data_IF_657225550634
#
_entry.id   IF_657225550634
#
_cell.length_a   1.000
_cell.length_b   1.000
_cell.length_c   1.000
_cell.angle_alpha   90.00
_cell.angle_beta   90.00
_cell.angle_gamma   90.00
#
_symmetry.space_group_name_H-M   'P 1'
#
loop_
_entity.id
_entity.type
_entity.pdbx_description
1 polymer ?
#
# COMPACT_ATOMS: atom_id res chain seq x y z
N UNK A 1 -2.56 11.63 -0.45
CA UNK A 1 -3.76 10.99 0.18
C UNK A 1 -5.26 11.45 0.33
N UNK A 2 -4.94 13.13 0.03
CA UNK A 2 -6.44 13.99 -0.53
C UNK A 2 -7.21 13.10 -2.26
N UNK A 3 -5.93 12.24 -2.64
CA UNK A 3 -6.90 11.78 -3.91
C UNK A 3 -7.43 10.15 -3.70
N UNK A 4 -7.05 9.53 -2.31
CA UNK A 4 -8.24 8.45 -1.85
C UNK A 4 -9.45 8.98 -1.00
N UNK A 5 -9.19 10.27 -0.80
CA UNK A 5 -10.07 10.74 1.21
C UNK A 5 -9.64 10.22 1.76
N UNK A 6 -8.69 10.35 2.07
CA UNK A 6 -8.41 9.65 3.79
C UNK A 6 -8.19 10.68 4.37
N UNK A 7 -8.31 10.71 5.69
CA UNK A 7 -8.16 11.61 6.56
C UNK A 7 -6.58 10.93 7.36
N UNK A 8 -5.78 11.67 7.22
CA UNK A 8 -4.84 11.24 7.98
C UNK A 8 -4.50 11.28 9.77
N UNK A 9 -4.99 12.30 9.92
CA UNK A 9 -5.29 12.42 11.08
C UNK A 9 -6.44 11.40 12.31
N UNK A 10 -7.49 11.08 11.19
CA UNK A 10 -8.03 10.22 11.66
C UNK A 10 -7.58 8.43 12.09
N UNK A 11 -6.82 8.43 10.67
CA UNK A 11 -5.97 7.15 10.85
C UNK A 11 -4.73 7.05 11.67
N UNK A 12 -4.06 8.09 11.54
CA UNK A 12 -2.76 7.89 12.49
C UNK A 12 -2.97 7.02 13.56
N UNK A 13 -3.83 6.89 14.61
CA UNK A 13 -4.10 6.51 16.12
C UNK A 13 -3.96 5.02 15.35
N UNK A 14 -4.67 4.13 14.53
CA UNK A 14 -4.31 3.05 14.07
C UNK A 14 -3.12 2.28 14.25
N UNK A 15 -2.26 3.31 14.01
CA UNK A 15 -0.36 2.78 13.63
C UNK A 15 0.11 3.35 14.92
N UNK A 16 -0.81 2.98 16.17
CA UNK A 16 0.39 3.94 17.17
C UNK A 16 1.42 2.51 17.53
N UNK A 17 2.74 3.00 17.34
CA UNK A 17 3.91 2.28 17.75
C UNK A 17 3.87 1.99 18.77
N UNK A 18 4.50 0.61 18.76
CA UNK A 18 5.06 -0.03 20.33
C UNK A 18 6.60 -0.30 19.84
N UNK A 19 7.43 0.28 19.88
CA UNK A 19 8.85 0.03 18.96
C UNK A 19 9.19 -0.36 20.12
N UNK A 20 10.04 -1.49 19.41
CA UNK A 20 10.60 -2.73 19.87
C UNK A 20 11.94 -2.59 19.00
N UNK A 21 12.69 -2.57 19.45
CA UNK A 21 14.35 -2.67 19.04
C UNK A 21 14.36 -4.36 19.21
N UNK A 22 14.81 -5.14 17.81
CA UNK A 22 14.92 -4.33 16.85
C UNK A 22 14.16 -4.13 15.53
N UNK A 23 12.77 -4.15 16.03
CA UNK A 23 11.78 -4.07 14.98
C UNK A 23 11.24 -3.16 15.56
N UNK A 24 10.33 -2.31 14.78
CA UNK A 24 8.61 -1.52 15.49
C UNK A 24 7.54 -2.55 15.01
N UNK A 25 6.83 -3.55 15.88
CA UNK A 25 5.66 -3.35 16.21
C UNK A 25 4.57 -2.61 16.24
N UNK A 26 3.43 -2.80 15.58
CA UNK A 26 2.67 -2.04 15.48
C UNK A 26 1.23 -3.01 15.58
N UNK A 27 0.17 -2.35 16.85
CA UNK A 27 -1.05 -3.02 17.34
C UNK A 27 -1.73 -2.69 17.30
N UNK A 28 -2.84 -2.90 15.86
CA UNK A 28 -3.78 -2.08 15.83
C UNK A 28 -5.01 -2.89 16.89
N UNK A 29 -5.90 -1.71 17.45
CA UNK A 29 -6.60 -2.77 18.40
C UNK A 29 -8.08 -2.73 17.72
N UNK A 30 -8.69 -3.65 18.41
CA UNK A 30 -10.26 -4.38 17.53
C UNK A 30 -11.01 -3.07 17.45
N UNK A 31 -11.30 -2.24 17.91
CA UNK A 31 -12.22 -1.42 17.67
C UNK A 31 -11.75 -1.05 16.38
N UNK A 32 -10.69 -0.47 16.35
CA UNK A 32 -9.80 0.36 14.97
C UNK A 32 -10.29 -0.49 13.50
N UNK A 33 -9.82 -1.71 13.28
CA UNK A 33 -9.84 -2.80 12.71
C UNK A 33 -11.11 -3.17 12.35
N UNK A 34 -11.97 -3.36 12.91
CA UNK A 34 -13.49 -3.09 13.05
C UNK A 34 -14.50 -1.99 12.26
N UNK A 35 -13.65 -0.74 12.61
CA UNK A 35 -14.69 0.33 11.88
C UNK A 35 -13.65 0.55 10.19
N UNK A 36 -12.97 -0.45 10.22
CA UNK A 36 -11.68 -0.32 8.62
C UNK A 36 -13.61 -0.23 7.25
N UNK A 37 -14.15 -1.40 7.39
CA UNK A 37 -15.14 -1.53 6.26
C UNK A 37 -15.98 0.04 6.55
N UNK A 38 -16.04 0.29 7.25
CA UNK A 38 -17.20 1.71 7.00
C UNK A 38 -16.47 2.71 6.58
N UNK A 39 -15.02 2.99 6.82
CA UNK A 39 -13.97 3.97 6.46
C UNK A 39 -13.38 3.43 5.44
N UNK A 40 -12.57 2.55 5.04
CA UNK A 40 -11.67 1.90 3.73
C UNK A 40 -12.67 1.78 2.87
N UNK A 41 -13.99 1.87 2.53
CA UNK A 41 -14.55 1.45 1.03
C UNK A 41 -14.04 1.96 -0.17
N UNK A 42 -14.75 3.13 0.06
CA UNK A 42 -13.96 4.32 -1.01
C UNK A 42 -12.84 4.65 -1.47
N UNK A 43 -11.98 4.45 -0.66
CA UNK A 43 -10.49 4.83 -0.60
C UNK A 43 -9.87 3.18 -1.25
N UNK A 44 -10.09 2.31 -0.68
CA UNK A 44 -9.28 0.83 -1.40
C UNK A 44 -10.18 0.83 -2.65
N UNK A 45 -11.81 1.39 -2.86
CA UNK A 45 -11.82 1.49 -4.57
C UNK A 45 -10.95 2.46 -5.71
N UNK A 46 -10.70 3.68 -4.63
CA UNK A 46 -10.02 4.47 -5.33
C UNK A 46 -8.22 4.16 -5.67
N UNK A 47 -8.00 3.29 -5.03
CA UNK A 47 -6.86 2.74 -5.45
C UNK A 47 -6.64 1.83 -7.08
N UNK A 48 -7.94 1.31 -6.85
CA UNK A 48 -7.81 0.27 -8.31
C UNK A 48 -8.58 1.12 -9.53
N UNK A 49 -9.17 2.60 -9.43
CA UNK A 49 -10.14 3.28 -9.65
C UNK A 49 -10.21 4.12 -9.42
N UNK A 50 -9.99 5.44 -9.73
CA UNK A 50 -10.83 6.66 -9.21
C UNK A 50 -12.01 7.09 -10.16
N UNK A 51 -12.22 8.03 -9.26
CA UNK A 51 -14.28 8.72 -9.26
C UNK A 51 -14.73 8.90 -11.13
N UNK A 52 -13.27 9.97 -11.05
CA UNK A 52 -13.58 10.40 -12.87
C UNK A 52 -13.51 9.30 -13.63
N UNK A 53 -12.69 8.41 -13.60
CA UNK A 53 -12.29 7.50 -14.45
C UNK A 53 -13.27 6.31 -14.77
N UNK A 54 -14.11 5.94 -13.45
CA UNK A 54 -15.06 5.36 -13.43
C UNK A 54 -16.40 5.61 -14.04
N UNK A 55 -16.51 7.52 -13.57
CA UNK A 55 -17.83 7.62 -14.73
C UNK A 55 -17.85 7.77 -15.87
N UNK A 56 -16.47 8.11 -16.73
CA UNK A 56 -15.62 7.72 -17.97
C UNK A 56 -16.11 7.03 -18.62
N UNK A 57 -15.93 5.57 -18.08
CA UNK A 57 -15.45 4.48 -18.27
C UNK A 57 -17.24 3.73 -17.99
N UNK A 58 -18.09 4.01 -17.77
CA UNK A 58 -19.54 3.66 -17.50
C UNK A 58 -20.00 4.54 -18.27
N UNK A 59 -19.91 5.63 -18.64
CA UNK A 59 -20.74 6.63 -19.94
C UNK A 59 -20.63 5.87 -21.45
N UNK A 60 -19.13 5.06 -21.35
CA UNK A 60 -18.26 4.90 -22.58
C UNK A 60 -18.90 4.01 -22.95
N UNK A 61 -19.08 3.29 -21.92
CA UNK A 61 -19.42 1.33 -22.39
C UNK A 61 -21.01 1.00 -21.83
N UNK A 62 -21.75 1.71 -21.27
CA UNK A 62 -22.64 1.32 -20.95
C UNK A 62 -22.52 0.65 -19.92
N UNK A 63 -22.13 0.15 -18.99
CA UNK A 63 -21.89 -0.82 -17.81
C UNK A 63 -22.00 -0.08 -16.92
N UNK A 64 -22.69 -0.64 -15.77
CA UNK A 64 -22.62 -0.26 -14.29
C UNK A 64 -21.48 0.02 -13.77
N UNK A 65 -21.06 0.91 -12.92
CA UNK A 65 -19.82 1.31 -11.74
C UNK A 65 -19.53 -0.02 -11.00
N UNK A 66 -20.65 -0.82 -10.38
CA UNK A 66 -20.68 -2.40 -10.02
C UNK A 66 -19.57 -2.90 -10.82
N UNK A 67 -20.41 -3.38 -11.68
CA UNK A 67 -19.70 -4.38 -12.97
C UNK A 67 -18.14 -3.93 -13.31
N UNK A 68 -17.94 -2.51 -13.44
CA UNK A 68 -16.70 -2.05 -13.78
C UNK A 68 -15.47 -2.23 -12.72
N UNK A 69 -16.04 -1.80 -10.84
CA UNK A 69 -15.53 -1.97 -10.15
C UNK A 69 -15.04 -3.77 -10.04
N UNK A 70 -15.90 -4.27 -10.00
CA UNK A 70 -15.74 -5.51 -9.73
C UNK A 70 -14.79 -7.07 -10.91
N UNK A 71 -14.71 -6.55 -11.93
CA UNK A 71 -13.56 -6.17 -12.77
C UNK A 71 -12.42 -5.86 -12.54
N UNK A 72 -12.24 -5.07 -11.65
CA UNK A 72 -10.91 -4.63 -11.32
C UNK A 72 -10.12 -5.02 -9.67
N UNK A 73 -10.92 -5.58 -8.67
CA UNK A 73 -10.78 -6.41 -7.63
C UNK A 73 -10.24 -7.40 -7.73
N UNK A 74 -9.57 -8.12 -6.89
CA UNK A 74 -9.35 -9.39 -6.72
C UNK A 74 -9.73 -9.88 -6.18
N UNK A 75 -9.78 -11.65 -7.17
CA UNK A 75 -10.66 -12.50 -6.22
C UNK A 75 -10.24 -13.00 -4.82
N UNK A 76 -11.49 -13.11 -4.38
CA UNK A 76 -11.02 -13.84 -2.41
C UNK A 76 -10.41 -14.57 -3.12
N UNK A 77 -8.86 -14.43 -1.50
CA UNK A 77 -7.49 -15.03 -1.54
C UNK A 77 -6.03 -14.53 -1.44
N UNK A 78 -5.12 -14.94 -1.52
CA UNK A 78 -4.09 -14.67 -1.79
C UNK A 78 -3.41 -12.92 -2.24
N UNK A 79 -4.49 -13.24 -3.61
CA UNK A 79 -4.14 -11.88 -3.59
C UNK A 79 -4.77 -10.81 -3.39
N UNK A 80 -6.21 -11.11 -2.86
CA UNK A 80 -6.56 -10.17 -1.80
C UNK A 80 -5.84 -9.64 -0.76
N UNK A 81 -5.67 -10.59 0.17
CA UNK A 81 -4.86 -10.49 0.96
C UNK A 81 -3.31 -9.50 0.78
N UNK A 82 -2.86 -9.98 0.19
CA UNK A 82 -1.81 -9.33 -0.14
C UNK A 82 -1.95 -7.98 -0.73
N UNK A 83 -2.92 -7.42 -1.76
CA UNK A 83 -3.46 -6.40 -2.09
C UNK A 83 -3.87 -5.44 -0.94
N UNK A 84 -4.51 -5.91 -0.20
CA UNK A 84 -5.34 -5.13 1.20
C UNK A 84 -3.60 -4.95 2.08
N UNK A 85 -2.71 -5.88 2.33
CA UNK A 85 -1.49 -5.77 2.91
C UNK A 85 -0.70 -4.45 2.41
N UNK A 86 -0.16 -4.58 0.98
CA UNK A 86 0.08 -3.36 0.61
C UNK A 86 -0.79 -2.23 0.66
N UNK A 87 -1.92 -2.01 0.59
CA UNK A 87 -2.83 -0.85 0.92
C UNK A 87 -2.73 -0.25 2.38
N UNK A 88 -2.78 -1.33 3.35
CA UNK A 88 -2.77 -0.63 4.78
C UNK A 88 -1.41 0.07 5.20
N UNK A 89 0.14 -0.87 4.25
CA UNK A 89 1.36 -0.40 4.57
C UNK A 89 1.11 1.11 3.86
N UNK A 90 0.59 1.26 2.31
CA UNK A 90 0.38 2.55 1.93
C UNK A 90 -0.12 3.62 2.97
N UNK A 91 -1.25 3.31 3.91
CA UNK A 91 -1.79 4.20 4.47
C UNK A 91 -0.99 4.73 5.57
N UNK A 92 -0.41 3.44 6.55
CA UNK A 92 0.36 3.07 7.83
C UNK A 92 1.83 4.77 7.15
N UNK A 93 2.26 4.27 6.12
CA UNK A 93 3.48 5.50 6.09
C UNK A 93 3.22 7.17 5.90
N UNK A 94 1.35 7.12 5.61
CA UNK A 94 1.21 8.51 5.58
C UNK A 94 0.74 8.47 6.98
N UNK A 95 0.50 7.84 7.69
CA UNK A 95 0.17 7.91 9.11
C UNK A 95 1.78 8.08 10.12
N UNK A 96 2.82 7.66 9.90
CA UNK A 96 3.71 7.82 10.05
C UNK A 96 4.99 8.88 9.79
N UNK A 97 4.29 9.76 8.78
CA UNK A 97 5.46 10.29 8.23
C UNK A 97 4.26 12.14 8.33
N UNK A 98 4.47 12.49 9.55
CA UNK A 98 3.45 13.50 9.71
C UNK A 98 3.83 14.89 9.40
N UNK A 99 2.76 15.97 9.05
CA UNK A 99 3.20 17.23 8.25
C UNK A 99 4.14 17.25 6.97
N UNK A 100 4.24 15.77 6.05
CA UNK A 100 5.10 15.49 4.94
C UNK A 100 4.03 15.29 4.03
N UNK A 101 3.70 15.78 2.26
CA UNK A 101 3.40 15.71 1.36
C UNK A 101 3.77 14.33 1.12
N UNK A 102 3.10 12.72 1.09
CA UNK A 102 3.40 12.07 0.76
C UNK A 102 2.86 11.76 -0.87
N UNK A 103 3.46 11.29 -1.79
CA UNK A 103 3.11 11.19 -3.49
C UNK A 103 3.51 9.78 -3.49
N UNK A 104 2.24 8.57 -3.93
CA UNK A 104 2.60 7.11 -4.28
C UNK A 104 1.46 7.26 -5.27
N UNK A 105 2.32 6.38 -6.23
CA UNK A 105 1.77 6.18 -7.45
C UNK A 105 0.79 4.90 -6.59
N UNK A 106 -0.51 4.55 -7.06
CA UNK A 106 -1.40 3.76 -6.99
C UNK A 106 -1.49 2.40 -8.30
N UNK A 107 -0.64 1.57 -7.58
CA UNK A 107 0.40 0.15 -8.81
C UNK A 107 -1.01 -0.91 -9.22
N UNK A 108 -2.21 -0.54 -8.03
CA UNK A 108 -3.35 -1.62 -8.33
C UNK A 108 -4.36 -1.27 -9.42
N UNK A 109 -4.00 0.22 -9.72
CA UNK A 109 -4.95 0.67 -11.02
C UNK A 109 -4.12 0.21 -12.43
N UNK A 110 -3.12 -0.46 -12.40
CA UNK A 110 -2.26 -0.60 -13.56
C UNK A 110 -1.98 -1.86 -13.52
N UNK A 111 -2.86 -2.86 -12.84
CA UNK A 111 -3.00 -4.07 -12.89
C UNK A 111 -3.68 -4.82 -14.40
N UNK A 112 -2.68 -5.52 -14.92
CA UNK A 112 -3.61 -6.15 -16.12
C UNK A 112 -4.19 -7.64 -15.88
N UNK A 113 -4.03 -7.86 -14.88
CA UNK A 113 -4.85 -8.97 -14.39
C UNK A 113 -5.08 -9.14 -12.75
N UNK A 114 -6.17 -8.95 -12.60
CA UNK A 114 -6.75 -8.80 -11.40
C UNK A 114 -6.16 -9.78 -10.49
N UNK A 115 -6.01 -11.29 -10.75
CA UNK A 115 -5.81 -12.57 -10.10
C UNK A 115 -4.38 -12.43 -9.55
N UNK A 116 -3.48 -11.15 -10.05
CA UNK A 116 -1.84 -11.22 -10.17
C UNK A 116 -1.77 -10.37 -9.25
N UNK A 117 -0.53 -10.31 -8.78
CA UNK A 117 0.42 -8.61 -7.68
C UNK A 117 0.43 -7.91 -8.81
N UNK A 118 0.92 -6.59 -8.06
CA UNK A 118 1.33 -5.44 -9.21
C UNK A 118 2.79 -5.95 -9.51
N UNK A 119 3.40 -5.96 -10.56
CA UNK A 119 4.77 -5.79 -10.38
C UNK A 119 6.08 -4.97 -9.50
N UNK A 120 6.92 -6.31 -9.43
CA UNK A 120 8.07 -5.17 -8.58
C UNK A 120 7.79 -4.84 -7.18
N UNK A 121 8.39 -3.95 -6.88
CA UNK A 121 8.39 -3.55 -5.10
C UNK A 121 6.97 -3.01 -5.43
N UNK A 122 6.93 -3.89 -3.76
CA UNK A 122 5.34 -3.47 -3.22
C UNK A 122 4.80 -2.17 -2.91
N UNK A 123 5.58 -1.17 -2.06
CA UNK A 123 5.03 0.00 -1.76
C UNK A 123 5.77 1.28 -2.30
N UNK A 124 5.54 2.09 -3.13
CA UNK A 124 6.71 3.27 -2.97
C UNK A 124 5.64 4.26 -2.75
N UNK A 125 6.70 5.04 -1.86
CA UNK A 125 6.24 7.02 -1.72
C UNK A 125 7.59 7.95 -2.27
N UNK A 126 6.96 8.96 -2.53
CA UNK A 126 7.88 9.99 -2.16
C UNK A 126 7.79 11.01 -1.50
N UNK A 127 9.03 11.36 -0.67
CA UNK A 127 8.61 12.74 0.10
C UNK A 127 9.56 13.59 -0.56
N UNK A 128 9.03 14.55 -0.82
CA UNK A 128 9.38 15.72 -1.74
C UNK A 128 9.05 17.14 -1.15
N UNK A 129 9.39 17.28 0.39
CA UNK A 129 9.01 18.74 1.12
C UNK A 129 9.09 20.02 0.64
N UNK A 130 10.43 20.29 -0.46
CA UNK A 130 10.57 21.16 -0.76
C UNK A 130 10.18 21.39 -2.79
N UNK A 131 9.56 20.38 -3.18
CA UNK A 131 8.73 20.48 -4.73
C UNK A 131 8.48 21.77 -4.82
N UNK A 132 9.34 21.83 -6.36
CA UNK A 132 10.03 21.21 -7.03
C UNK A 132 11.37 21.16 -6.75
N UNK A 133 11.84 22.30 -5.97
CA UNK A 133 13.31 22.11 -5.48
C UNK A 133 13.59 21.11 -4.68
N UNK A 134 14.91 20.94 -5.20
CA UNK A 134 15.94 19.60 -4.66
C UNK A 134 16.53 19.86 -3.42
N UNK A 135 15.99 18.77 -2.35
CA UNK A 135 16.49 19.11 -1.11
C UNK A 135 17.04 17.72 -0.70
N UNK A 136 17.76 18.38 0.33
CA UNK A 136 18.50 16.72 1.01
C UNK A 136 17.58 15.96 1.94
N UNK A 137 16.59 16.14 2.15
CA UNK A 137 15.27 16.02 2.76
C UNK A 137 14.63 14.62 1.93
N UNK A 138 14.89 15.11 0.10
CA UNK A 138 14.11 14.20 -0.75
C UNK A 138 13.83 13.00 -0.44
N UNK A 139 13.47 12.07 -0.07
CA UNK A 139 13.65 10.69 -0.08
C UNK A 139 12.54 9.66 -0.87
N UNK A 140 12.50 8.73 -1.07
CA UNK A 140 11.94 7.35 -1.37
C UNK A 140 11.64 6.38 -0.64
N UNK A 141 10.74 6.05 -0.13
CA UNK A 141 10.01 5.34 0.84
C UNK A 141 9.47 3.92 0.32
N UNK A 142 10.75 3.01 0.54
CA UNK A 142 10.35 1.68 -0.36
C UNK A 142 9.97 0.76 0.41
N UNK A 143 8.70 -0.32 0.17
CA UNK A 143 8.57 -1.44 1.43
C UNK A 143 7.91 -2.70 0.38
N UNK A 144 8.55 -3.56 0.91
CA UNK A 144 8.45 -5.10 0.65
C UNK A 144 7.40 -5.33 1.46
N UNK A 145 6.12 -5.95 1.14
CA UNK A 145 4.94 -6.43 1.87
C UNK A 145 4.53 -8.01 2.26
N UNK A 146 4.40 -8.68 3.31
CA UNK A 146 4.23 -10.03 3.23
C UNK A 146 2.82 -10.02 3.75
N UNK A 147 1.91 -10.66 3.60
CA UNK A 147 0.82 -10.88 4.59
C UNK A 147 0.07 -12.23 4.83
N UNK A 148 0.03 -12.53 6.00
CA UNK A 148 -0.41 -13.68 7.28
C UNK A 148 -1.68 -13.76 7.69
N UNK A 149 -2.80 -13.97 7.25
CA UNK A 149 -4.32 -13.83 7.66
C UNK A 149 -4.75 -15.09 8.14
N UNK A 150 -3.90 -16.73 7.95
CA UNK A 150 -4.20 -17.30 8.64
C UNK A 150 -3.06 -18.80 8.92
N UNK A 151 -3.44 -18.96 9.72
CA UNK A 151 -2.14 -20.68 10.04
C UNK A 151 -1.89 -21.49 8.95
N UNK A 152 -0.64 -21.10 9.06
CA UNK A 152 0.25 -22.09 7.49
C UNK A 152 1.60 -21.69 7.73
N UNK A 153 2.41 -22.28 7.21
CA UNK A 153 4.01 -22.99 6.66
C UNK A 153 4.86 -21.22 6.20
N UNK A 154 4.56 -20.35 6.02
CA UNK A 154 4.62 -18.81 5.87
C UNK A 154 5.37 -18.39 6.79
N UNK A 155 6.53 -17.88 6.57
CA UNK A 155 7.24 -17.27 7.53
C UNK A 155 7.80 -15.46 6.84
N UNK A 156 6.34 -14.88 7.28
CA UNK A 156 6.17 -13.78 5.98
C UNK A 156 7.34 -12.46 6.91
N UNK A 157 7.51 -12.21 7.97
CA UNK A 157 8.45 -11.59 8.56
C UNK A 157 10.54 -11.68 8.10
N UNK A 158 10.68 -13.18 8.17
CA UNK A 158 11.92 -13.40 7.13
C UNK A 158 11.60 -13.40 5.88
N UNK A 159 10.22 -14.15 5.40
CA UNK A 159 10.25 -13.50 3.70
C UNK A 159 10.31 -12.23 3.75
N UNK A 160 9.43 -10.81 4.40
CA UNK A 160 9.87 -9.53 4.08
C UNK A 160 11.23 -9.10 3.75
N UNK A 161 11.77 -9.91 5.01
CA UNK A 161 13.39 -9.07 5.17
C UNK A 161 14.23 -9.88 3.80
N UNK A 162 13.92 -11.03 3.53
CA UNK A 162 14.54 -11.57 1.98
C UNK A 162 14.37 -11.16 0.80
N UNK A 163 13.15 -10.59 0.55
CA UNK A 163 12.69 -9.81 -0.91
C UNK A 163 13.28 -8.51 -0.25
N UNK A 164 12.79 -7.76 0.42
CA UNK A 164 13.60 -6.60 0.96
C UNK A 164 14.91 -6.39 0.42
N UNK A 165 15.78 -7.14 0.26
CA UNK A 165 17.20 -7.39 -0.52
C UNK A 165 16.84 -6.94 -1.48
N UNK A 166 15.88 -8.21 -2.69
CA UNK A 166 15.85 -7.41 -3.86
C UNK A 166 15.45 -5.91 -4.16
N UNK A 167 14.67 -5.42 -3.16
CA UNK A 167 14.15 -4.02 -3.68
C UNK A 167 15.77 -2.84 -3.76
N UNK A 168 16.24 -3.04 -2.83
CA UNK A 168 17.59 -2.30 -2.58
C UNK A 168 18.70 -2.83 -3.55
N UNK A 169 18.55 -3.86 -4.04
CA UNK A 169 20.26 -4.32 -5.19
C UNK A 169 19.48 -3.90 -6.69
N UNK A 170 18.20 -3.78 -6.46
CA UNK A 170 17.54 -3.64 -8.29
C UNK A 170 16.26 -3.21 -8.33
N UNK A 171 15.39 -3.73 -7.88
CA UNK A 171 13.71 -4.06 -8.17
C UNK A 171 13.42 -2.92 -7.96
N UNK A 172 13.80 -1.85 -7.14
CA UNK A 172 13.42 -0.06 -6.87
C UNK A 172 13.72 0.16 -8.23
N UNK A 173 15.09 -0.10 -8.66
CA UNK A 173 15.16 0.71 -9.98
C UNK A 173 14.12 0.31 -11.17
N UNK A 174 13.97 -0.74 -10.99
CA UNK A 174 12.94 -1.55 -12.47
C UNK A 174 11.68 -1.07 -11.86
N UNK A 175 11.17 -0.82 -10.97
CA UNK A 175 9.87 -0.29 -10.46
C UNK A 175 9.82 1.05 -11.21
N UNK A 176 10.60 2.05 -10.60
CA UNK A 176 10.95 3.68 -11.13
C UNK A 176 10.83 3.38 -12.72
N UNK A 177 11.83 2.89 -13.74
CA UNK A 177 11.47 2.56 -15.09
C UNK A 177 9.97 2.00 -15.37
N UNK A 178 9.86 1.26 -14.98
CA UNK A 178 8.21 0.65 -15.13
C UNK A 178 7.08 1.69 -14.97
N UNK A 179 6.64 2.30 -13.73
CA UNK A 179 6.36 3.98 -13.51
C UNK A 179 6.36 4.53 -14.64
N UNK A 180 7.21 4.86 -15.02
CA UNK A 180 7.60 5.94 -15.77
C UNK A 180 7.08 5.63 -17.07
N UNK A 181 7.29 4.43 -17.44
CA UNK A 181 6.45 4.02 -19.03
C UNK A 181 5.26 3.84 -18.65
N UNK A 182 4.63 3.37 -17.98
CA UNK A 182 3.06 3.12 -17.42
C UNK A 182 2.84 5.06 -17.46
N UNK A 183 3.20 6.12 -16.61
CA UNK A 183 2.78 7.63 -16.73
C UNK A 183 2.84 8.29 -17.97
N UNK A 184 3.79 7.42 -19.39
CA UNK A 184 3.33 7.85 -20.72
C UNK A 184 1.97 7.49 -21.46
N UNK A 185 1.35 6.78 -20.72
CA UNK A 185 0.20 6.41 -21.20
C UNK A 185 -0.94 5.76 -20.09
N UNK A 186 -0.70 5.91 -19.07
CA UNK A 186 -1.89 5.92 -18.10
C UNK A 186 -1.75 7.06 -16.76
N UNK A 187 -2.75 7.30 -16.27
CA UNK A 187 -2.88 8.17 -14.97
C UNK A 187 -2.63 7.26 -13.49
N UNK A 188 -1.43 8.12 -13.68
CA UNK A 188 -0.31 7.35 -12.23
C UNK A 188 -1.33 8.29 -10.44
N UNK A 189 -2.26 9.21 -10.98
CA UNK A 189 -2.88 9.95 -9.65
C UNK A 189 -1.82 10.81 -9.44
N UNK A 190 -1.34 10.90 -8.36
CA UNK A 190 -0.72 12.66 -7.44
C UNK A 190 0.55 12.34 -8.42
N UNK A 191 1.26 11.37 -8.72
CA UNK A 191 2.50 10.85 -8.90
C UNK A 191 2.84 11.39 -10.46
N UNK A 192 3.58 12.04 -10.82
CA UNK A 192 4.05 12.69 -12.23
C UNK A 192 5.48 12.08 -12.69
N UNK A 193 5.81 11.77 -14.20
CA UNK A 193 7.08 11.53 -14.23
C UNK A 193 8.36 12.43 -14.09
N UNK A 194 7.86 13.68 -13.32
CA UNK A 194 9.32 14.49 -12.51
C UNK A 194 9.61 14.17 -11.33
N UNK A 195 8.47 13.27 -10.49
CA UNK A 195 9.01 13.04 -9.14
C UNK A 195 9.59 11.67 -9.18
N UNK A 196 9.55 10.82 -10.87
CA UNK A 196 9.98 9.35 -10.80
C UNK A 196 11.55 9.54 -11.17
N UNK A 197 11.13 10.91 -12.05
CA UNK A 197 13.30 11.38 -12.58
C UNK A 197 13.89 11.64 -11.26
N UNK A 198 14.02 12.56 -10.17
CA UNK A 198 14.19 12.87 -8.99
C UNK A 198 14.90 11.94 -8.41
N UNK A 199 14.53 10.50 -8.72
CA UNK A 199 15.18 9.40 -7.85
C UNK A 199 15.85 8.33 -9.04
N UNK A 200 15.51 8.93 -10.41
CA UNK A 200 16.12 7.49 -11.78
C UNK A 200 17.42 8.73 -12.00
N UNK A 201 17.38 9.68 -11.71
CA UNK A 201 18.61 10.74 -12.51
C UNK A 201 19.51 11.28 -10.99
N UNK A 202 20.44 9.90 -10.70
CA UNK A 202 20.95 10.15 -9.49
C UNK A 202 22.01 11.27 -9.70
N UNK A 203 22.75 11.40 -10.71
CA UNK A 203 23.85 12.40 -11.43
C UNK A 203 23.15 14.28 -11.13
N UNK A 204 21.77 14.23 -11.27
CA UNK A 204 21.25 15.13 -11.05
C UNK A 204 20.90 15.56 -9.79
N UNK A 205 20.70 14.89 -8.46
CA UNK A 205 20.14 14.70 -7.64
C UNK A 205 20.73 13.81 -6.51
N UNK A 206 21.86 14.25 -6.31
CA UNK A 206 22.62 13.49 -5.56
C UNK A 206 22.49 12.75 -4.04
N UNK A 207 21.55 13.77 -3.19
CA UNK A 207 21.41 13.43 -2.21
C UNK A 207 19.91 13.32 -1.21
N UNK A 208 19.42 12.93 -2.99
CA UNK A 208 18.25 12.18 -2.60
C UNK A 208 18.25 10.92 -1.74
N UNK A 209 17.40 10.26 -1.10
CA UNK A 209 17.90 9.46 -0.28
C UNK A 209 16.97 8.13 -0.54
N UNK A 210 17.27 6.85 -0.34
CA UNK A 210 16.30 5.62 -0.38
C UNK A 210 16.04 4.88 0.87
N UNK A 211 14.61 4.80 1.56
CA UNK A 211 14.48 3.89 2.77
C UNK A 211 13.79 3.17 2.31
N UNK A 212 14.23 2.33 3.08
CA UNK A 212 14.08 0.73 2.85
C UNK A 212 13.14 -0.09 4.10
N UNK A 213 12.32 -0.66 3.79
CA UNK A 213 11.49 -1.42 5.15
C UNK A 213 10.73 -2.49 4.31
N UNK A 214 11.25 -3.76 5.09
CA UNK A 214 10.37 -5.18 5.48
C UNK A 214 9.77 -5.18 6.25
N UNK A 215 8.09 -5.26 5.31
CA UNK A 215 6.67 -5.50 6.39
C UNK A 215 6.29 -6.74 6.64
N UNK A 216 5.80 -7.07 7.56
CA UNK A 216 4.75 -8.06 7.65
C UNK A 216 3.18 -8.01 8.24
N UNK A 217 2.26 -8.27 7.78
CA UNK A 217 0.91 -7.46 8.27
C UNK A 217 0.38 -9.05 8.39
N UNK A 218 0.24 -9.47 9.75
CA UNK A 218 -0.20 -10.32 10.43
C UNK A 218 -1.49 -10.40 11.33
N UNK A 219 -2.08 -11.62 11.02
CA UNK A 219 -3.45 -11.57 11.92
C UNK A 219 -2.81 -11.74 13.25
N UNK A 220 -3.28 -10.79 14.50
CA UNK A 220 -2.64 -10.56 16.09
C UNK A 220 -2.83 -12.33 16.68
N UNK A 221 -3.56 -13.13 16.37
CA UNK A 221 -3.33 -14.57 16.67
C UNK A 221 -2.56 -15.21 16.51
N UNK A 222 -1.24 -14.37 15.17
CA UNK A 222 -0.34 -15.21 14.57
C UNK A 222 1.52 -14.50 15.22
N UNK A 223 0.81 -13.40 15.73
CA UNK A 223 2.27 -12.23 15.80
C UNK A 223 3.03 -12.63 16.47
N UNK A 224 2.96 -13.41 17.74
CA UNK A 224 4.27 -14.05 18.89
C UNK A 224 4.60 -15.20 18.45
N UNK A 225 4.43 -15.78 17.17
CA UNK A 225 5.03 -16.71 16.57
C UNK A 225 5.98 -16.70 15.36
N UNK A 226 5.40 -15.14 15.05
CA UNK A 226 6.06 -14.60 13.94
C UNK A 226 7.34 -13.83 14.34
N UNK A 227 7.00 -13.49 15.28
CA UNK A 227 8.17 -12.52 15.83
C UNK A 227 9.65 -13.01 16.35
N UNK A 228 9.20 -14.63 16.51
CA UNK A 228 10.52 -15.60 16.60
C UNK A 228 11.53 -15.80 15.45
N UNK A 229 10.88 -15.64 13.98
CA UNK A 229 11.42 -14.95 12.65
C UNK A 229 12.16 -13.37 13.10
N UNK A 230 11.80 -13.06 13.78
CA UNK A 230 12.53 -10.87 12.85
C UNK A 230 13.71 -11.22 13.83
N UNK A 231 14.50 -10.40 13.07
CA UNK A 231 15.53 -10.43 13.45
C UNK A 231 16.47 -9.93 15.00
N UNK A 232 17.68 -10.51 15.43
CA UNK A 232 18.11 -10.35 16.62
C UNK A 232 18.51 -9.07 17.15
N UNK A 233 19.27 -8.35 15.85
CA UNK A 233 19.62 -7.38 15.84
C UNK A 233 18.91 -6.52 14.89
N UNK A 234 19.14 -4.96 14.87
CA UNK A 234 18.21 -4.07 14.32
C UNK A 234 18.86 -3.99 13.38
N UNK A 235 18.66 -4.24 11.88
CA UNK A 235 19.43 -3.78 10.50
C UNK A 235 19.86 -2.19 9.94
N UNK A 236 20.76 -2.37 9.66
CA UNK A 236 21.60 -0.90 9.19
C UNK A 236 20.70 -0.21 8.21
N UNK A 237 20.29 -1.02 7.13
CA UNK A 237 20.19 -0.75 6.14
C UNK A 237 18.78 -0.58 5.38
N UNK A 238 17.53 -1.33 6.06
CA UNK A 238 16.60 -1.59 6.45
C UNK A 238 15.74 -1.47 7.47
N UNK A 239 14.32 -1.17 7.45
CA UNK A 239 13.50 -1.18 8.69
C UNK A 239 12.76 -2.50 8.91
N UNK A 240 12.62 -3.45 9.55
CA UNK A 240 11.56 -4.43 9.95
C UNK A 240 10.48 -3.70 10.89
N UNK A 241 9.18 -3.55 10.13
CA UNK A 241 8.15 -3.21 10.28
C UNK A 241 6.82 -4.95 11.01
N UNK A 242 6.26 -4.77 11.99
CA UNK A 242 5.14 -6.42 12.03
C UNK A 242 4.10 -5.25 12.22
N UNK A 243 3.26 -5.35 11.55
CA UNK A 243 1.87 -5.12 11.87
C UNK A 243 0.37 -5.99 11.93
N UNK A 244 0.62 -6.16 13.49
CA UNK A 244 -0.54 -7.68 14.27
C UNK A 244 -2.30 -6.82 14.22
N UNK A 245 -2.63 -7.51 13.24
CA UNK A 245 -4.21 -6.55 12.58
C UNK A 245 -5.18 -7.70 13.48
N UNK A 246 -6.10 -8.06 14.26
CA UNK A 246 -7.25 -8.83 14.91
C UNK A 246 -8.26 -9.17 13.65
N UNK A 247 -8.17 -10.40 13.22
CA UNK A 247 -9.48 -11.25 12.67
C UNK A 247 -8.91 -10.71 11.19
N UNK A 248 -7.51 -10.68 10.74
CA UNK A 248 -6.97 -9.71 9.31
C UNK A 248 -8.19 -10.25 7.99
N UNK A 249 -8.23 -11.57 8.22
CA UNK A 249 -8.66 -12.47 6.92
C UNK A 249 -10.27 -11.68 7.15
N UNK A 250 -10.85 -11.82 7.74
CA UNK A 250 -12.32 -11.04 8.04
C UNK A 250 -12.19 -9.55 7.60
N UNK A 251 -11.42 -8.57 8.37
CA UNK A 251 -11.12 -6.95 8.11
C UNK A 251 -11.33 -7.15 6.78
N UNK A 252 -10.51 -7.65 6.06
CA UNK A 252 -10.08 -7.40 4.87
C UNK A 252 -11.10 -7.77 3.46
N UNK A 253 -11.90 -8.73 4.51
CA UNK A 253 -12.88 -9.43 3.41
C UNK A 253 -13.73 -8.29 3.33
N UNK A 254 -14.25 -7.97 4.66
CA UNK A 254 -15.24 -6.83 5.28
C UNK A 254 -15.08 -5.15 4.31
N UNK A 255 -13.69 -5.14 4.10
CA UNK A 255 -13.54 -3.82 3.39
C UNK A 255 -13.40 -3.95 1.90
N UNK A 256 -12.97 -5.47 1.03
CA UNK A 256 -13.60 -5.27 -0.18
C UNK A 256 -15.11 -5.55 -0.37
N UNK A 257 -16.05 -6.10 0.60
CA UNK A 257 -17.29 -6.29 0.32
C UNK A 257 -18.16 -4.50 0.33
N UNK A 258 -17.06 -3.74 1.53
CA UNK A 258 -17.36 -2.45 1.73
C UNK A 258 -17.63 -1.83 0.22
N UNK A 259 -16.20 -2.20 -0.69
CA UNK A 259 -15.52 -1.31 -1.49
C UNK A 259 -17.28 -1.60 -2.91
N UNK A 260 -17.53 -2.68 -2.75
CA UNK A 260 -18.83 -2.67 -3.55
C UNK A 260 -19.78 -2.47 -3.49
N UNK A 261 -20.50 -1.99 -2.29
CA UNK A 261 -21.11 -1.31 -1.46
C UNK A 261 -21.06 0.15 -2.26
N UNK A 262 -20.19 0.68 -2.31
CA UNK A 262 -19.46 2.01 -2.33
C UNK A 262 -20.33 2.47 -3.97
N UNK A 263 -20.87 1.51 -4.80
CA UNK A 263 -21.32 1.84 -6.44
C UNK A 263 -22.19 0.73 -6.59
N UNK A 264 -23.42 -0.21 -5.19
CA UNK A 264 -24.39 -0.40 -5.34
C UNK A 264 -25.33 0.53 -5.73
N UNK A 265 -26.02 0.16 -7.08
CA UNK A 265 -26.89 1.36 -7.21
C UNK A 265 -28.26 1.18 -5.95
N UNK A 266 -28.89 2.28 -5.45
CA UNK A 266 -29.43 2.87 -4.51
C UNK A 266 -31.28 1.51 -5.29
N UNK A 267 -31.14 -0.14 -4.54
CA UNK A 267 -32.04 -0.80 -4.84
C UNK A 267 -33.22 -0.56 -5.91
N UNK A 268 -32.94 -1.47 -7.21
CA UNK A 268 -34.03 -1.54 -7.82
C UNK A 268 -35.24 -2.49 -7.16
N UNK A 269 -36.09 -2.28 -6.44
CA UNK A 269 -36.63 -3.35 -5.46
C UNK A 269 -37.91 -3.15 -6.59
N UNK A 270 -37.87 -4.62 -6.89
CA UNK A 270 -39.33 -5.23 -8.27
C UNK A 270 -40.42 -5.38 -6.98
#
# INVERSE_FOLDING_TARGET
MQDLGVDIEAIAPWFADEHQSPYVLVRVSDAHAAAWADVLGVPVRRCYIDDALLDARAAATGRSKSELVAAKLPDRGSTMAGDFGEILVFLYHAAVEPGVNLIGPKKWRLKQDRTKPAPYSDVVHFVLPNWPESSADDRILCSEVKTKSTAGNSSPVSSAVADCQKDRTSRLAKTLVWLKERALHEDLGTTTVAHLERFTKATDHPEAQKQFRAVAVVCASLVDDELEEAPEEEPTDHTVVVIAVPELKQRYEDVFDAVHATVAEPGGGT
#
